data_IF_603821281098
#
_entry.id   IF_603821281098
#
_cell.length_a   1.000
_cell.length_b   1.000
_cell.length_c   1.000
_cell.angle_alpha   90.00
_cell.angle_beta   90.00
_cell.angle_gamma   90.00
#
_symmetry.space_group_name_H-M   'P 1'
#
loop_
_entity.id
_entity.type
_entity.pdbx_description
1 polymer ?
#
# COMPACT_ATOMS: atom_id res chain seq x y z
N UNK A 1 -9.79 -3.49 3.92
CA UNK A 1 -8.24 -2.53 4.22
C UNK A 1 -8.38 -1.65 2.83
N UNK A 2 -8.38 -0.03 2.53
CA UNK A 2 -8.35 0.54 1.55
C UNK A 2 -6.49 0.86 1.30
N UNK A 3 -6.46 0.89 0.29
CA UNK A 3 -5.14 1.92 0.45
C UNK A 3 -4.57 2.79 -0.91
N UNK A 4 -4.28 4.02 -0.53
CA UNK A 4 -4.34 4.67 -1.54
C UNK A 4 -2.90 5.02 -1.98
N UNK A 5 -2.65 4.83 -3.00
CA UNK A 5 -1.37 4.70 -3.62
C UNK A 5 -0.60 6.08 -4.19
N UNK A 6 -1.62 7.04 -4.02
CA UNK A 6 -0.73 8.46 -4.60
C UNK A 6 -0.01 9.01 -3.06
N UNK A 7 -0.72 8.66 -2.13
CA UNK A 7 0.18 8.88 -0.75
C UNK A 7 0.14 8.13 -0.11
N UNK A 8 0.69 8.18 1.45
CA UNK A 8 0.92 7.18 2.48
C UNK A 8 -0.37 7.55 3.50
N UNK A 9 -1.30 6.59 2.88
CA UNK A 9 -2.73 6.14 3.82
C UNK A 9 -3.15 4.82 3.30
N UNK A 10 -3.13 4.15 5.02
CA UNK A 10 -4.06 3.00 4.61
C UNK A 10 -4.93 2.68 5.66
N UNK A 11 -6.42 2.57 5.55
CA UNK A 11 -7.74 2.65 5.97
C UNK A 11 -8.17 1.21 6.36
N UNK A 12 -7.77 1.05 7.69
CA UNK A 12 -8.61 -0.73 8.41
C UNK A 12 -10.09 -0.21 8.57
N UNK A 13 -11.09 -0.53 7.90
CA UNK A 13 -12.37 -0.78 8.66
C UNK A 13 -13.03 -1.87 9.27
N UNK A 14 -13.31 -2.26 10.10
CA UNK A 14 -13.83 -3.94 10.96
C UNK A 14 -14.92 -3.46 11.39
N UNK A 15 -15.65 -4.62 11.87
CA UNK A 15 -17.41 -4.80 12.30
C UNK A 15 -16.93 -4.59 13.78
N UNK A 16 -16.09 -4.79 14.17
CA UNK A 16 -15.54 -4.59 15.92
C UNK A 16 -15.53 -3.14 16.34
N UNK A 17 -14.83 -2.43 15.63
CA UNK A 17 -14.79 -0.96 15.99
C UNK A 17 -16.00 -0.36 14.88
N UNK A 18 -16.78 -1.03 14.84
CA UNK A 18 -17.99 -0.61 14.33
C UNK A 18 -18.00 0.47 12.94
N UNK A 19 -17.38 -0.29 12.17
CA UNK A 19 -16.80 0.12 10.97
C UNK A 19 -16.61 1.50 10.59
N UNK A 20 -15.47 2.20 12.09
CA UNK A 20 -14.68 3.18 11.52
C UNK A 20 -13.44 2.92 10.99
N UNK A 21 -13.50 4.17 10.04
CA UNK A 21 -11.86 4.14 8.77
C UNK A 21 -10.82 4.37 10.29
N UNK A 22 -9.81 3.59 10.20
CA UNK A 22 -8.40 3.21 10.70
C UNK A 22 -7.47 3.75 10.33
N UNK A 23 -6.71 4.71 9.89
CA UNK A 23 -5.88 5.47 9.61
C UNK A 23 -4.42 4.69 9.47
N UNK A 24 -3.51 4.46 8.85
CA UNK A 24 -2.36 3.64 9.56
C UNK A 24 -1.72 4.07 8.26
N UNK A 25 -0.17 5.00 8.62
CA UNK A 25 0.68 5.27 8.28
C UNK A 25 2.26 4.61 7.93
N UNK A 26 3.36 5.36 7.54
CA UNK A 26 4.39 4.21 7.20
C UNK A 26 4.95 3.94 8.92
N UNK A 27 5.26 2.96 9.37
CA UNK A 27 5.92 2.76 10.91
C UNK A 27 4.69 2.17 11.10
N UNK A 28 3.43 1.93 11.28
CA UNK A 28 2.32 1.85 12.34
C UNK A 28 2.00 0.04 12.34
N UNK A 29 1.73 -0.36 13.13
CA UNK A 29 1.32 -1.57 13.16
C UNK A 29 -0.31 -1.84 12.87
N UNK A 30 -0.20 -2.51 11.96
CA UNK A 30 -1.69 -2.70 11.48
C UNK A 30 -2.01 -4.55 11.89
N UNK A 31 -3.32 -4.53 12.55
CA UNK A 31 -3.61 -5.87 13.68
C UNK A 31 -4.81 -6.61 12.65
N UNK A 32 -4.81 -6.94 12.31
CA UNK A 32 -5.83 -8.03 11.59
C UNK A 32 -6.23 -9.47 12.25
N UNK A 33 -7.20 -8.55 13.65
CA UNK A 33 -7.47 -9.40 14.56
C UNK A 33 -8.71 -10.97 14.23
N UNK A 34 -9.20 -10.48 13.06
CA UNK A 34 -9.97 -11.57 12.54
C UNK A 34 -9.20 -13.13 12.38
N UNK A 35 -7.83 -12.91 11.63
CA UNK A 35 -6.89 -13.86 10.75
C UNK A 35 -5.77 -13.80 12.15
N UNK A 36 -5.70 -12.98 13.15
CA UNK A 36 -4.44 -13.16 14.17
C UNK A 36 -3.29 -12.64 13.21
N UNK A 37 -3.15 -11.85 12.67
CA UNK A 37 -1.90 -11.25 11.85
C UNK A 37 -1.85 -9.65 12.42
N UNK A 38 -0.68 -9.46 12.58
CA UNK A 38 -0.04 -7.98 12.80
C UNK A 38 1.18 -8.08 11.66
N UNK A 39 0.61 -6.88 10.91
CA UNK A 39 1.95 -6.29 10.16
C UNK A 39 2.62 -5.29 10.11
N UNK A 40 3.50 -4.75 9.72
CA UNK A 40 3.68 -3.55 9.75
C UNK A 40 2.70 -2.35 7.95
N UNK A 41 2.88 -1.32 8.57
CA UNK A 41 2.35 -0.24 7.26
C UNK A 41 3.49 -0.62 6.12
N UNK A 42 4.14 -0.64 6.32
CA UNK A 42 5.93 -1.04 5.38
C UNK A 42 5.90 -2.19 5.12
N UNK A 43 5.42 -3.15 5.62
CA UNK A 43 5.55 -4.58 4.62
C UNK A 43 4.46 -4.68 3.95
N UNK A 44 3.23 -4.01 3.93
CA UNK A 44 1.97 -4.24 3.29
C UNK A 44 2.49 -3.15 2.13
N UNK A 45 2.95 -1.74 1.81
CA UNK A 45 3.03 -1.09 1.16
C UNK A 45 3.99 -1.63 0.28
N UNK A 46 4.89 -2.81 0.65
CA UNK A 46 6.13 -3.12 -0.26
C UNK A 46 5.50 -3.98 -1.45
N UNK A 47 3.87 -4.62 -0.88
CA UNK A 47 3.55 -5.31 -1.50
C UNK A 47 2.38 -4.60 -2.72
N UNK A 48 2.43 -3.53 -2.71
CA UNK A 48 1.12 -2.29 -3.58
C UNK A 48 1.97 -2.84 -4.68
N UNK A 49 1.13 -3.56 -6.06
CA UNK A 49 1.92 -2.52 -7.23
C UNK A 49 1.12 -1.49 -7.57
N UNK A 50 1.70 -0.08 -7.84
CA UNK A 50 1.43 0.90 -8.32
C UNK A 50 1.98 0.93 -9.47
N UNK A 51 0.65 1.17 -10.45
CA UNK A 51 0.09 0.74 -12.06
C UNK A 51 1.06 2.16 -12.15
N UNK A 52 0.88 3.10 -11.88
CA UNK A 52 1.28 4.40 -12.38
C UNK A 52 2.65 4.26 -12.56
N UNK A 53 3.67 3.85 -11.39
CA UNK A 53 5.00 4.09 -11.12
C UNK A 53 5.76 3.04 -12.09
N UNK A 54 4.32 1.55 -11.96
CA UNK A 54 5.18 1.01 -12.69
C UNK A 54 5.15 1.02 -14.28
N UNK A 55 4.19 1.82 -15.07
CA UNK A 55 4.15 2.16 -16.26
C UNK A 55 4.72 3.40 -16.61
N UNK A 56 5.68 4.04 -15.60
CA UNK A 56 6.43 4.83 -15.56
C UNK A 56 7.96 4.40 -15.62
N UNK A 57 8.27 3.40 -14.95
CA UNK A 57 9.37 2.96 -14.73
C UNK A 57 9.87 2.05 -16.50
N UNK A 58 8.68 1.70 -17.07
CA UNK A 58 8.63 0.38 -17.97
C UNK A 58 9.35 1.77 -18.95
N UNK A 59 8.12 2.89 -18.92
CA UNK A 59 8.72 3.61 -20.33
C UNK A 59 9.88 4.67 -20.12
N UNK A 60 10.45 4.63 -19.20
CA UNK A 60 11.85 5.03 -18.72
C UNK A 60 13.21 3.81 -19.35
N UNK A 61 12.44 3.12 -18.97
CA UNK A 61 13.61 1.48 -19.03
C UNK A 61 13.32 1.37 -21.36
N UNK A 62 12.39 1.62 -21.68
CA UNK A 62 12.21 1.46 -22.84
C UNK A 62 12.36 2.52 -23.49
N UNK A 63 12.84 4.09 -23.19
CA UNK A 63 13.67 5.37 -23.45
C UNK A 63 15.50 4.78 -23.54
N UNK A 64 15.64 4.25 -22.03
CA UNK A 64 17.30 3.98 -22.57
C UNK A 64 17.41 2.91 -23.01
N UNK A 65 16.83 2.27 -23.48
CA UNK A 65 17.30 1.01 -25.11
C UNK A 65 17.15 1.82 -26.19
N UNK A 66 16.21 2.86 -26.52
CA UNK A 66 16.18 3.72 -27.83
C UNK A 66 17.52 4.45 -27.86
N UNK A 67 18.13 5.13 -27.13
CA UNK A 67 19.36 5.83 -26.97
C UNK A 67 20.57 4.95 -26.88
N UNK A 68 20.39 4.33 -27.26
CA UNK A 68 21.84 3.20 -27.25
C UNK A 68 22.05 2.49 -28.49
#
# INVERSE_FOLDING_TARGET
MLIEQDIVDMQVCCRSEGWVSEHNFMGDEVIFAAIDITQTANEIYERVVNEDVRSFVDGVANTDLLDR
#
